data_IF_834693525335
#
_entry.id   IF_834693525335
#
_cell.length_a   1.000
_cell.length_b   1.000
_cell.length_c   1.000
_cell.angle_alpha   90.00
_cell.angle_beta   90.00
_cell.angle_gamma   90.00
#
_symmetry.space_group_name_H-M   'P 1'
#
loop_
_entity.id
_entity.type
_entity.pdbx_description
1 polymer ?
#
# COMPACT_ATOMS: atom_id res chain seq x y z
N UNK A 1 22.15 1.26 18.04
CA UNK A 1 21.05 0.84 17.00
C UNK A 1 19.99 0.80 17.42
N UNK A 2 18.39 0.90 16.62
CA UNK A 2 16.83 0.44 16.84
C UNK A 2 16.58 -0.80 16.64
N UNK A 3 16.17 -1.28 17.22
CA UNK A 3 15.50 -2.61 16.92
C UNK A 3 14.24 -2.24 15.55
N UNK A 4 13.35 -3.74 15.32
CA UNK A 4 12.48 -3.40 14.82
C UNK A 4 10.57 -2.93 14.98
N UNK A 5 11.17 -3.21 16.40
CA UNK A 5 9.95 -2.48 17.42
C UNK A 5 10.05 -0.84 18.10
N UNK A 6 11.06 -0.57 17.96
CA UNK A 6 11.15 0.67 18.29
C UNK A 6 11.46 1.63 17.34
N UNK A 7 11.44 0.88 15.35
CA UNK A 7 11.29 1.72 14.34
C UNK A 7 9.51 1.75 14.26
N UNK A 8 9.51 1.22 14.65
CA UNK A 8 7.82 0.86 14.49
C UNK A 8 6.83 1.69 15.44
N UNK A 9 7.71 2.19 16.80
CA UNK A 9 6.82 2.95 17.74
C UNK A 9 7.35 4.02 17.29
N UNK A 10 8.25 4.10 16.43
CA UNK A 10 8.28 5.71 15.87
C UNK A 10 7.42 6.46 15.12
N UNK A 11 6.18 5.35 14.64
CA UNK A 11 4.89 5.83 14.05
C UNK A 11 3.83 6.44 14.92
N UNK A 12 4.45 6.29 16.60
CA UNK A 12 3.37 6.58 17.62
C UNK A 12 3.82 8.06 18.25
N UNK A 13 4.98 8.49 17.55
CA UNK A 13 5.46 9.95 18.26
C UNK A 13 4.25 10.92 18.07
N UNK A 14 2.91 11.14 16.96
CA UNK A 14 2.34 12.16 17.44
C UNK A 14 1.10 11.64 17.91
N UNK A 15 1.02 10.76 18.44
CA UNK A 15 -0.05 10.26 19.43
C UNK A 15 0.07 10.06 21.28
N UNK A 16 -0.82 10.93 21.96
CA UNK A 16 -0.77 10.41 23.52
C UNK A 16 -1.66 9.83 23.98
N UNK A 17 -1.44 8.94 23.22
CA UNK A 17 -2.11 7.64 24.37
C UNK A 17 -1.74 6.71 25.13
N UNK A 18 -0.33 7.28 25.25
CA UNK A 18 -0.01 6.37 26.73
C UNK A 18 1.02 5.28 26.22
N UNK A 19 1.92 4.98 26.88
CA UNK A 19 2.77 3.96 26.74
C UNK A 19 2.78 2.22 26.97
N UNK A 20 1.48 2.30 27.53
CA UNK A 20 0.80 1.02 27.28
C UNK A 20 0.41 0.46 26.14
N UNK A 21 -0.92 1.26 25.93
CA UNK A 21 -1.51 1.50 24.20
C UNK A 21 -0.27 1.52 23.07
N UNK A 22 0.35 2.20 23.47
CA UNK A 22 1.16 2.41 22.08
C UNK A 22 1.93 1.26 21.96
N UNK A 23 2.70 0.23 22.86
CA UNK A 23 3.18 -0.70 23.08
C UNK A 23 1.94 -2.11 22.10
N UNK A 24 0.74 -1.85 22.66
CA UNK A 24 0.04 -3.17 21.80
C UNK A 24 -0.23 -2.34 20.58
N UNK A 25 -0.51 -1.17 20.33
CA UNK A 25 -0.39 -0.53 18.40
C UNK A 25 0.74 -1.19 17.99
N UNK A 26 1.80 -1.12 18.51
CA UNK A 26 2.59 -1.50 17.71
C UNK A 26 3.12 -2.94 17.41
N UNK A 27 2.52 -3.96 18.46
CA UNK A 27 2.67 -5.18 18.66
C UNK A 27 1.64 -5.77 17.58
N UNK A 28 -0.16 -5.33 17.54
CA UNK A 28 -0.96 -5.51 16.59
C UNK A 28 -0.43 -5.19 15.26
N UNK A 29 0.48 -3.92 15.01
CA UNK A 29 0.52 -3.71 13.20
C UNK A 29 1.55 -4.36 13.13
N UNK A 30 2.75 -4.92 13.63
CA UNK A 30 3.40 -6.17 13.25
C UNK A 30 3.37 -7.04 13.23
N UNK A 31 2.29 -7.77 13.81
CA UNK A 31 1.43 -8.82 13.37
C UNK A 31 0.57 -8.80 12.30
N UNK A 32 -0.22 -7.43 11.90
CA UNK A 32 -0.86 -7.02 10.65
C UNK A 32 0.09 -7.52 9.60
N UNK A 33 1.55 -7.24 9.50
CA UNK A 33 2.51 -7.08 7.97
C UNK A 33 3.38 -8.54 8.38
N UNK A 34 2.75 -9.62 9.45
CA UNK A 34 3.88 -10.89 9.33
C UNK A 34 5.35 -10.22 9.80
N UNK A 35 5.61 -9.59 10.97
CA UNK A 35 6.31 -8.75 10.99
C UNK A 35 7.13 -9.39 12.95
N UNK A 36 6.09 -10.01 13.41
CA UNK A 36 6.64 -10.26 14.93
C UNK A 36 7.36 -11.40 15.06
N UNK A 37 8.20 -12.25 14.43
CA UNK A 37 9.49 -12.72 14.28
C UNK A 37 10.73 -12.50 14.29
N UNK A 38 10.56 -10.96 13.73
CA UNK A 38 12.27 -10.62 14.17
C UNK A 38 12.10 -9.19 14.55
N UNK A 39 10.62 -8.57 15.34
CA UNK A 39 10.86 -7.77 15.96
C UNK A 39 11.51 -6.96 16.93
N UNK A 40 12.54 -7.79 17.53
CA UNK A 40 13.47 -7.69 18.49
C UNK A 40 14.92 -7.54 17.56
N UNK A 41 15.05 -7.75 16.43
CA UNK A 41 15.94 -7.97 15.57
C UNK A 41 16.94 -6.16 15.68
N UNK A 42 17.93 -6.02 15.46
CA UNK A 42 18.35 -4.95 14.99
C UNK A 42 17.74 -4.68 13.29
N UNK A 43 17.40 -3.32 13.25
CA UNK A 43 17.12 -2.97 12.14
C UNK A 43 18.06 -2.78 10.84
N UNK A 44 19.28 -2.26 11.36
CA UNK A 44 19.95 -2.61 10.11
C UNK A 44 21.00 -3.95 9.70
N UNK A 45 20.11 -5.17 10.39
CA UNK A 45 20.33 -6.44 10.04
C UNK A 45 19.22 -7.00 9.33
N UNK A 46 18.28 -6.42 8.74
CA UNK A 46 17.41 -6.51 8.43
C UNK A 46 17.63 -6.40 6.62
N UNK A 47 17.05 -8.09 6.02
CA UNK A 47 16.98 -7.89 4.24
C UNK A 47 15.84 -6.62 4.22
N UNK A 48 15.92 -6.68 3.04
CA UNK A 48 15.38 -5.49 1.88
C UNK A 48 13.56 -5.83 2.25
N UNK A 49 12.98 -6.56 2.14
CA UNK A 49 11.48 -7.02 2.48
C UNK A 49 11.20 -7.36 3.89
N UNK A 50 12.20 -7.62 5.13
CA UNK A 50 12.07 -7.27 6.15
C UNK A 50 11.62 -5.93 6.81
N UNK A 51 12.48 -5.17 6.06
CA UNK A 51 12.60 -3.32 6.52
C UNK A 51 11.60 -2.83 5.80
N UNK A 52 10.84 -3.24 4.98
CA UNK A 52 9.70 -2.62 4.01
C UNK A 52 8.51 -3.21 4.83
N UNK A 53 8.26 -4.02 5.48
CA UNK A 53 7.43 -4.73 6.74
C UNK A 53 7.50 -3.84 7.98
N UNK A 54 8.54 -3.36 8.24
CA UNK A 54 8.72 -2.88 9.62
C UNK A 54 8.41 -1.34 9.13
N UNK A 55 8.64 -0.72 7.96
CA UNK A 55 8.09 0.80 7.26
C UNK A 55 6.72 0.70 7.27
N UNK A 56 6.15 -0.43 6.73
CA UNK A 56 4.67 -0.24 6.52
C UNK A 56 3.78 -0.72 7.92
N UNK A 57 4.42 -1.61 9.14
CA UNK A 57 4.31 -1.70 10.06
C UNK A 57 4.21 -0.59 11.06
N UNK A 58 5.38 0.20 10.79
CA UNK A 58 5.55 2.08 11.33
C UNK A 58 3.89 2.84 11.06
N UNK A 59 3.82 2.95 9.90
CA UNK A 59 2.82 3.51 9.16
C UNK A 59 1.39 3.19 9.57
N UNK A 60 0.96 1.91 9.51
CA UNK A 60 -0.37 1.00 10.28
C UNK A 60 0.04 1.69 11.39
N UNK A 61 1.09 1.57 12.94
CA UNK A 61 0.70 1.53 13.96
C UNK A 61 0.56 3.37 13.51
N UNK A 62 0.86 4.50 12.90
CA UNK A 62 0.67 5.82 13.04
C UNK A 62 -0.69 6.42 12.82
N UNK A 63 -1.91 5.30 11.87
CA UNK A 63 -3.00 5.71 11.72
C UNK A 63 -3.95 4.35 12.19
N UNK A 64 -3.54 3.71 13.39
CA UNK A 64 -4.48 2.43 14.20
C UNK A 64 -5.61 3.06 14.94
N UNK A 65 -5.28 4.06 15.32
CA UNK A 65 -6.65 4.27 16.16
C UNK A 65 -7.55 5.55 15.08
N UNK A 66 -9.00 5.27 15.02
CA UNK A 66 -9.73 6.08 14.62
C UNK A 66 -10.65 7.72 15.68
N UNK A 67 -10.37 7.26 16.71
CA UNK A 67 -10.52 7.63 18.19
C UNK A 67 -10.29 9.24 18.09
N UNK A 68 -11.35 10.15 17.44
CA UNK A 68 -11.50 11.72 17.89
C UNK A 68 -10.50 12.27 15.97
N UNK A 69 -9.76 11.54 15.38
CA UNK A 69 -8.91 12.13 14.34
C UNK A 69 -10.00 12.43 13.08
N UNK A 70 -10.06 13.31 12.34
CA UNK A 70 -10.50 13.65 11.08
C UNK A 70 -10.01 12.56 9.86
N UNK A 71 -11.00 12.69 8.72
CA UNK A 71 -10.22 12.38 7.69
C UNK A 71 -8.80 11.18 7.51
N UNK A 72 -8.43 10.50 7.72
CA UNK A 72 -7.17 10.10 7.43
C UNK A 72 -6.69 9.26 6.16
N UNK A 73 -5.63 9.91 5.56
CA UNK A 73 -4.87 9.78 4.45
C UNK A 73 -3.61 8.73 4.40
N UNK A 74 -3.70 7.91 3.60
CA UNK A 74 -2.85 6.98 3.41
C UNK A 74 -2.18 7.12 2.06
N UNK A 75 -0.42 7.65 2.15
CA UNK A 75 -0.05 7.94 0.67
C UNK A 75 1.16 6.71 0.60
N UNK A 76 0.88 5.54 0.21
CA UNK A 76 2.02 4.86 -0.56
C UNK A 76 2.46 5.23 -2.03
N UNK A 77 3.92 5.33 -1.71
CA UNK A 77 4.64 5.15 -3.12
C UNK A 77 5.48 3.78 -3.33
N UNK A 78 5.14 3.15 -4.44
CA UNK A 78 5.66 2.39 -4.61
C UNK A 78 5.44 1.21 -3.98
N UNK A 79 4.37 0.84 -2.97
CA UNK A 79 4.67 -0.50 -1.34
C UNK A 79 4.88 -1.53 -2.30
N UNK A 80 5.17 -1.81 -3.45
CA UNK A 80 4.67 -3.47 -3.78
C UNK A 80 5.78 -3.56 -4.48
N UNK A 81 6.86 -2.64 -5.09
CA UNK A 81 8.35 -2.72 -5.23
C UNK A 81 9.00 -3.79 -4.69
N UNK A 82 9.83 -4.52 -5.56
CA UNK A 82 11.10 -5.40 -4.93
C UNK A 82 10.07 -6.56 -3.71
N UNK A 83 9.17 -7.00 -3.77
CA UNK A 83 8.61 -7.77 -2.81
C UNK A 83 8.49 -8.80 -4.20
N UNK A 84 7.97 -10.30 -3.08
CA UNK A 84 7.48 -11.79 -3.84
C UNK A 84 6.04 -11.13 -3.82
N UNK A 85 5.45 -11.88 -4.18
CA UNK A 85 4.22 -12.25 -4.84
C UNK A 85 3.11 -12.17 -3.80
N UNK A 86 3.45 -12.97 -2.74
CA UNK A 86 3.18 -12.98 -1.47
C UNK A 86 2.48 -12.25 -0.58
N UNK A 87 4.03 -11.08 -0.29
CA UNK A 87 3.89 -10.13 0.30
C UNK A 87 3.08 -8.81 -0.51
N UNK A 88 3.46 -8.63 -1.84
CA UNK A 88 2.53 -8.00 -2.82
C UNK A 88 1.05 -7.85 -2.67
N UNK A 89 0.51 -9.24 -2.44
CA UNK A 89 -1.03 -10.08 -2.19
C UNK A 89 -0.99 -9.10 -0.78
N UNK A 90 -0.46 -9.59 0.14
CA UNK A 90 -0.72 -8.92 1.97
C UNK A 90 -0.70 -7.41 1.68
N UNK A 91 -0.01 -6.90 1.62
CA UNK A 91 0.22 -5.28 1.35
C UNK A 91 -1.42 -4.50 0.54
N UNK A 92 -1.58 -5.09 -0.32
CA UNK A 92 -2.66 -4.76 -1.26
C UNK A 92 -4.20 -4.90 0.19
N UNK A 93 -3.76 -6.27 0.66
CA UNK A 93 -4.67 -6.93 1.43
C UNK A 93 -5.21 -5.47 2.82
N UNK A 94 -3.97 -5.14 3.03
CA UNK A 94 -4.32 -4.58 3.84
C UNK A 94 -4.69 -2.76 3.66
N UNK A 95 -3.79 -2.27 2.32
CA UNK A 95 -4.63 -1.46 2.05
C UNK A 95 -6.13 -1.37 1.77
N UNK A 96 -6.64 -2.73 1.03
CA UNK A 96 -7.70 -2.54 1.34
C UNK A 96 -9.17 -2.70 2.67
N UNK A 97 -8.32 -2.94 3.63
CA UNK A 97 -9.33 -3.07 4.42
C UNK A 97 -9.00 -1.69 5.43
N UNK A 98 -8.08 -1.06 5.33
CA UNK A 98 -7.96 0.31 5.69
C UNK A 98 -8.95 1.34 5.12
N UNK A 99 -8.67 0.90 3.65
CA UNK A 99 -10.05 1.54 2.76
C UNK A 99 -11.53 1.70 3.07
N UNK A 100 -11.36 0.22 3.28
CA UNK A 100 -12.89 -0.46 4.08
C UNK A 100 -13.17 0.38 5.38
N UNK A 101 -12.17 0.57 5.99
CA UNK A 101 -12.72 1.22 7.48
C UNK A 101 -12.17 3.01 7.38
N UNK A 102 -12.67 3.42 5.83
CA UNK A 102 -12.65 4.63 5.80
C UNK A 102 -11.37 5.73 5.56
N UNK A 103 -9.99 5.25 5.19
CA UNK A 103 -8.97 5.65 5.51
C UNK A 103 -8.88 6.11 3.62
N UNK A 104 -9.13 7.21 3.62
CA UNK A 104 -8.61 7.86 2.26
C UNK A 104 -7.26 6.94 1.95
N UNK A 105 -6.93 6.53 0.96
CA UNK A 105 -5.56 5.72 0.03
C UNK A 105 -4.93 6.02 -1.01
N UNK A 106 -3.83 6.56 -1.16
CA UNK A 106 -3.39 7.19 -2.59
C UNK A 106 -1.98 6.44 -2.80
N UNK A 107 -2.21 5.73 -3.87
CA UNK A 107 -0.65 4.33 -4.00
C UNK A 107 -0.06 4.71 -5.50
N UNK A 108 0.72 5.01 -5.36
CA UNK A 108 1.60 4.68 -6.76
C UNK A 108 2.00 3.47 -6.96
N UNK A 109 1.58 2.80 -8.08
CA UNK A 109 1.73 1.37 -8.71
C UNK A 109 2.50 1.47 -10.31
N UNK A 110 3.37 0.80 -10.31
CA UNK A 110 4.02 0.51 -11.78
C UNK A 110 3.47 -0.65 -12.65
N UNK A 111 2.29 -1.51 -11.77
CA UNK A 111 2.09 -2.30 -12.03
C UNK A 111 0.46 -1.88 -12.62
N UNK A 112 0.04 -1.72 -14.14
CA UNK A 112 -1.24 -1.64 -14.38
C UNK A 112 -2.74 -2.66 -13.90
N UNK A 113 -2.13 -3.79 -14.09
CA UNK A 113 -2.97 -4.99 -13.50
C UNK A 113 -3.33 -5.03 -11.97
N UNK A 114 -2.17 -4.61 -11.03
CA UNK A 114 -2.54 -4.54 -10.01
C UNK A 114 -3.00 -3.62 -9.23
N UNK A 115 -2.90 -2.22 -9.99
CA UNK A 115 -4.19 -0.98 -10.14
C UNK A 115 -5.06 -1.28 -10.45
N UNK A 116 -5.34 -2.11 -11.48
CA UNK A 116 -7.36 -2.02 -11.78
C UNK A 116 -7.80 -3.21 -10.72
N UNK A 117 -6.86 -4.18 -10.36
CA UNK A 117 -7.55 -4.86 -9.05
C UNK A 117 -7.70 -4.21 -7.88
N UNK A 118 -7.06 -3.24 -7.29
CA UNK A 118 -6.83 -2.54 -5.61
C UNK A 118 -7.49 -1.03 -5.41
N UNK A 119 -7.76 -0.83 -6.90
CA UNK A 119 -8.20 1.02 -7.16
C UNK A 119 -9.58 1.05 -7.34
N UNK A 120 -10.16 1.63 -6.76
CA UNK A 120 -11.56 2.31 -7.02
C UNK A 120 -11.33 3.45 -7.73
N UNK A 121 -10.48 3.74 -8.07
CA UNK A 121 -10.33 4.56 -9.34
C UNK A 121 -8.54 5.12 -9.59
N UNK A 122 -8.38 5.02 -10.77
CA UNK A 122 -7.40 5.22 -11.55
C UNK A 122 -6.66 6.61 -11.63
N UNK A 123 -5.58 7.21 -11.89
CA UNK A 123 -5.09 8.29 -12.11
C UNK A 123 -3.58 7.60 -13.11
N UNK A 124 -4.04 8.19 -14.61
CA UNK A 124 -2.65 8.12 -15.33
C UNK A 124 -1.96 9.74 -15.62
N UNK A 125 -0.86 9.30 -14.85
CA UNK A 125 0.13 10.87 -15.27
C UNK A 125 0.95 10.51 -16.59
N UNK A 126 0.81 11.76 -17.25
CA UNK A 126 1.94 11.46 -18.70
C UNK A 126 2.23 13.29 -18.70
N UNK A 127 3.80 13.07 -18.76
CA UNK A 127 4.52 14.55 -18.41
C UNK A 127 3.79 15.57 -17.43
N UNK A 128 3.36 15.11 -16.22
CA UNK A 128 2.94 16.11 -15.45
C UNK A 128 1.55 16.41 -15.40
N UNK A 129 0.79 16.13 -16.10
CA UNK A 129 -0.77 16.00 -16.62
C UNK A 129 -1.10 14.97 -16.39
N UNK A 130 -2.66 15.16 -15.78
CA UNK A 130 -3.55 14.08 -15.97
C UNK A 130 -3.75 13.65 -17.13
N UNK A 131 -3.34 12.18 -17.66
CA UNK A 131 -3.77 11.80 -18.62
C UNK A 131 -5.33 11.04 -19.15
N UNK A 132 -5.25 10.48 -17.96
CA UNK A 132 -6.94 9.70 -17.84
C UNK A 132 -6.97 9.66 -16.06
N UNK A 133 -8.58 9.60 -15.72
CA UNK A 133 -9.30 9.26 -14.70
C UNK A 133 -10.38 8.84 -14.10
N UNK A 134 -10.50 7.87 -13.72
CA UNK A 134 -12.13 7.17 -13.46
C UNK A 134 -11.59 5.75 -12.80
N UNK A 135 -13.33 4.66 -13.43
CA UNK A 135 -12.64 3.38 -13.07
C UNK A 135 -11.82 2.83 -13.94
N UNK A 136 -10.82 1.74 -13.46
CA UNK A 136 -9.92 1.17 -14.03
C UNK A 136 -10.50 0.23 -15.46
N UNK A 137 -12.26 0.33 -15.70
CA UNK A 137 -12.30 0.69 -16.87
C UNK A 137 -12.79 1.46 -18.42
N UNK A 138 -12.86 2.51 -17.64
CA UNK A 138 -13.01 4.01 -17.93
C UNK A 138 -11.72 3.86 -18.73
N UNK A 139 -10.40 3.96 -17.61
CA UNK A 139 -9.37 4.23 -17.98
C UNK A 139 -7.93 3.48 -18.40
N UNK A 140 -8.11 1.86 -18.38
CA UNK A 140 -7.54 1.15 -19.05
C UNK A 140 -7.86 0.73 -20.34
N UNK A 141 -7.97 1.70 -21.11
CA UNK A 141 -8.12 0.84 -22.50
C UNK A 141 -6.94 0.96 -23.84
N UNK A 142 -7.63 0.49 -24.69
CA UNK A 142 -6.77 0.43 -26.22
C UNK A 142 -5.85 1.82 -26.10
N UNK A 143 -6.36 2.55 -26.36
CA UNK A 143 -6.44 3.94 -26.99
C UNK A 143 -5.46 4.78 -26.09
N UNK A 144 -5.54 4.47 -24.60
CA UNK A 144 -5.03 5.12 -23.57
C UNK A 144 -3.62 4.83 -23.59
N UNK A 145 -3.77 3.33 -23.63
CA UNK A 145 -2.15 2.55 -23.59
C UNK A 145 -1.93 3.05 -24.60
N UNK A 146 -2.09 2.68 -26.06
CA UNK A 146 -0.92 3.75 -26.58
C UNK A 146 -0.59 4.92 -26.83
N UNK A 147 -1.65 5.98 -26.48
CA UNK A 147 -1.25 7.36 -26.14
C UNK A 147 -0.17 7.45 -24.63
N UNK A 148 -0.45 7.17 -24.09
CA UNK A 148 0.08 7.25 -22.51
C UNK A 148 1.72 6.31 -22.70
N UNK A 149 1.67 5.18 -22.92
CA UNK A 149 2.59 4.47 -22.96
C UNK A 149 3.35 3.98 -23.97
N UNK A 150 2.87 3.93 -25.40
CA UNK A 150 2.98 3.89 -26.53
C UNK A 150 3.19 2.14 -26.91
N UNK A 151 2.14 1.28 -26.30
CA UNK A 151 2.08 -0.08 -26.13
C UNK A 151 0.51 -0.19 -27.03
N UNK A 152 1.11 -1.24 -28.29
CA UNK A 152 -0.41 -1.65 -28.49
C UNK A 152 -1.00 -2.65 -27.47
N UNK A 153 -1.31 -2.14 -26.37
CA UNK A 153 -2.03 -3.47 -25.90
C UNK A 153 -3.15 -4.40 -26.12
N UNK A 154 -3.89 -5.54 -25.87
CA UNK A 154 -5.09 -6.43 -25.38
C UNK A 154 -5.56 -6.04 -23.91
N UNK A 155 -6.82 -5.43 -24.52
CA UNK A 155 -7.48 -5.20 -22.99
C UNK A 155 -8.32 -6.34 -22.84
N UNK A 156 -8.40 -7.48 -21.87
CA UNK A 156 -9.29 -8.83 -21.13
C UNK A 156 -10.02 -8.01 -20.40
N UNK A 157 -10.60 -9.64 -19.69
CA UNK A 157 -11.71 -9.40 -18.31
C UNK A 157 -10.62 -10.56 -17.76
N UNK A 158 -10.03 -10.29 -16.33
CA UNK A 158 -9.40 -11.08 -15.24
C UNK A 158 -10.49 -11.72 -15.09
N UNK A 159 -9.83 -12.93 -14.44
CA UNK A 159 -11.03 -14.48 -14.67
C UNK A 159 -11.72 -14.47 -13.34
N UNK A 160 -10.76 -14.20 -12.36
CA UNK A 160 -11.17 -13.90 -10.66
C UNK A 160 -11.81 -12.49 -10.45
N UNK A 161 -11.00 -11.55 -10.59
CA UNK A 161 -11.31 -10.13 -10.16
C UNK A 161 -12.20 -9.43 -11.29
N UNK A 162 -13.11 -9.99 -12.26
CA UNK A 162 -13.92 -8.90 -13.39
C UNK A 162 -12.86 -7.60 -13.54
N UNK A 163 -12.28 -7.63 -13.32
CA UNK A 163 -11.56 -6.06 -14.06
C UNK A 163 -11.08 -6.18 -15.22
N UNK A 164 -10.41 -4.73 -15.84
CA UNK A 164 -9.55 -4.97 -16.89
C UNK A 164 -8.14 -5.75 -16.94
N UNK A 165 -7.53 -6.32 -17.42
CA UNK A 165 -6.44 -7.19 -17.69
C UNK A 165 -5.84 -6.70 -18.86
N UNK A 166 -4.74 -6.09 -18.61
CA UNK A 166 -3.30 -5.64 -19.52
C UNK A 166 -2.86 -6.51 -20.09
N UNK A 167 -2.90 -7.17 -21.77
CA UNK A 167 -2.01 -8.09 -22.05
C UNK A 167 -0.68 -7.39 -23.05
N UNK A 168 0.36 -7.56 -23.34
CA UNK A 168 0.86 -7.12 -23.98
C UNK A 168 1.41 -8.35 -24.80
#
# INVERSE_FOLDING_TARGET
>A
PFTAREVVMLGRIPHDTGAHRDREIVSEALAAVDATYFAEREYTYLSGGERQRVHLARVLAQIWETAGAEERYLILDEPTASFDLAHQELTLEIVRQLAARGTGVLMVLHDLNLAARCADHLLLLQCGGIAASGSAAEVLTRDTLKSVFQVDAHIGTHPVAGTPLVII
#
